data_IF_967793606098
#
_entry.id   IF_967793606098
#
_cell.length_a   1.000
_cell.length_b   1.000
_cell.length_c   1.000
_cell.angle_alpha   90.00
_cell.angle_beta   90.00
_cell.angle_gamma   90.00
#
_symmetry.space_group_name_H-M   'P 1'
#
loop_
_entity.id
_entity.type
_entity.pdbx_description
1 polymer ?
#
# COMPACT_ATOMS: atom_id res chain seq x y z
N UNK A 1 -7.16 -11.64 -7.33
CA UNK A 1 -8.00 -11.06 -6.13
C UNK A 1 -7.25 -9.53 -5.67
N UNK A 2 -8.30 -8.59 -5.56
CA UNK A 2 -8.26 -7.33 -5.31
C UNK A 2 -8.20 -6.88 -3.91
N UNK A 3 -7.28 -6.15 -3.53
CA UNK A 3 -6.48 -6.11 -2.22
C UNK A 3 -6.70 -4.74 -1.67
N UNK A 4 -7.20 -4.43 -0.65
CA UNK A 4 -6.88 -2.76 -0.31
C UNK A 4 -5.92 -2.96 1.30
N UNK A 5 -4.80 -2.12 1.34
CA UNK A 5 -4.22 -2.27 2.65
C UNK A 5 -4.50 -0.92 3.68
N UNK A 6 -5.17 -0.92 4.65
CA UNK A 6 -5.28 -0.13 5.03
C UNK A 6 -4.19 0.09 6.46
N UNK A 7 -3.57 1.49 6.48
CA UNK A 7 -2.65 1.59 7.55
C UNK A 7 -1.29 0.64 6.89
N UNK A 8 -1.04 0.86 6.13
CA UNK A 8 0.18 0.55 4.94
C UNK A 8 1.62 1.29 5.77
N UNK A 9 1.56 2.15 5.97
CA UNK A 9 2.89 2.58 6.57
C UNK A 9 3.33 1.84 8.05
N UNK A 10 2.21 1.63 8.47
CA UNK A 10 2.84 0.48 9.77
C UNK A 10 3.09 -0.59 9.57
N UNK A 11 4.11 -1.19 10.76
CA UNK A 11 5.18 -2.07 10.22
C UNK A 11 3.96 -3.55 10.09
N UNK A 12 3.24 -3.93 10.65
CA UNK A 12 1.97 -5.13 9.86
C UNK A 12 1.92 -4.73 8.50
N UNK A 13 1.58 -3.34 7.81
CA UNK A 13 0.69 -3.35 6.95
C UNK A 13 1.87 -2.87 5.52
N UNK A 14 3.49 -3.15 5.72
CA UNK A 14 5.10 -2.94 5.31
C UNK A 14 5.08 -4.24 5.25
N UNK A 15 5.00 -5.43 6.23
CA UNK A 15 5.01 -6.54 6.21
C UNK A 15 4.05 -7.32 4.87
N UNK A 16 3.00 -6.87 5.06
CA UNK A 16 1.53 -7.10 4.44
C UNK A 16 2.11 -7.23 3.09
N UNK A 17 2.44 -5.84 2.50
CA UNK A 17 2.85 -5.32 1.54
C UNK A 17 4.54 -6.06 0.95
N UNK A 18 4.74 -6.52 1.33
CA UNK A 18 5.94 -7.09 1.16
C UNK A 18 6.04 -8.66 0.74
N UNK A 19 4.97 -9.40 1.43
CA UNK A 19 4.64 -10.79 0.88
C UNK A 19 3.58 -10.60 -0.07
N UNK A 20 2.32 -9.44 -0.23
CA UNK A 20 1.77 -9.74 -1.09
C UNK A 20 1.73 -8.93 -2.59
N UNK A 21 2.89 -8.23 -2.92
CA UNK A 21 3.37 -7.61 -3.66
C UNK A 21 4.55 -8.68 -4.73
N UNK A 22 4.72 -10.38 -4.29
CA UNK A 22 4.78 -11.51 -4.27
C UNK A 22 4.22 -12.28 -4.89
N UNK A 23 2.64 -12.29 -4.61
CA UNK A 23 1.98 -13.33 -4.62
C UNK A 23 0.76 -13.09 -5.96
N UNK A 24 1.57 -14.34 -7.26
CA UNK A 24 1.13 -13.80 -8.26
C UNK A 24 -0.49 -13.69 -8.62
N UNK A 25 -1.59 -13.81 -7.96
CA UNK A 25 -2.89 -13.99 -7.86
C UNK A 25 -3.25 -12.47 -6.93
N UNK A 26 -2.64 -11.44 -6.67
CA UNK A 26 -2.87 -10.96 -5.56
C UNK A 26 -2.33 -9.25 -6.64
N UNK A 27 -3.78 -8.71 -6.93
CA UNK A 27 -3.43 -7.14 -7.17
C UNK A 27 -3.55 -6.01 -5.83
N UNK A 28 -2.69 -5.36 -5.65
CA UNK A 28 -2.93 -4.23 -4.41
C UNK A 28 -3.85 -2.86 -5.52
N UNK A 29 -5.18 -3.03 -4.91
CA UNK A 29 -5.68 -1.55 -5.74
C UNK A 29 -5.62 -0.09 -4.76
N UNK A 30 -5.33 -0.66 -3.42
CA UNK A 30 -5.56 0.94 -2.92
C UNK A 30 -4.80 0.46 -1.91
N UNK A 31 -3.96 1.67 -0.84
CA UNK A 31 -3.20 1.65 -0.01
C UNK A 31 -3.14 3.19 1.09
N UNK A 32 -3.49 2.98 2.11
CA UNK A 32 -3.58 4.18 3.18
C UNK A 32 -2.63 4.53 4.13
N UNK A 33 -2.30 5.52 4.26
CA UNK A 33 -1.94 6.14 5.53
C UNK A 33 -2.48 7.65 5.77
N UNK A 34 -2.51 7.68 7.12
CA UNK A 34 -2.87 9.18 7.65
C UNK A 34 -1.98 10.09 7.28
N UNK A 35 -0.82 9.64 7.74
CA UNK A 35 0.49 10.63 7.89
C UNK A 35 1.16 10.80 6.54
N UNK A 36 1.22 10.36 5.64
CA UNK A 36 1.93 10.26 4.50
C UNK A 36 0.99 10.50 3.26
N UNK A 37 -0.05 10.47 3.11
CA UNK A 37 -1.22 11.28 2.29
C UNK A 37 -0.37 12.04 1.06
N UNK A 38 -0.30 11.57 -0.36
CA UNK A 38 -0.23 12.21 -1.22
C UNK A 38 0.97 12.10 -1.61
N UNK A 39 1.98 11.39 -1.10
CA UNK A 39 3.38 10.79 -1.48
C UNK A 39 2.83 8.84 -2.28
N UNK A 40 3.78 8.28 -2.85
CA UNK A 40 3.67 7.11 -3.28
C UNK A 40 4.36 5.94 -2.37
N UNK A 41 3.97 5.03 -1.85
CA UNK A 41 4.61 4.07 -0.84
C UNK A 41 5.83 4.19 -1.15
N UNK A 42 6.67 3.88 -2.33
CA UNK A 42 7.87 3.96 -2.48
C UNK A 42 8.66 5.24 -2.10
N UNK A 43 7.94 6.50 -2.04
CA UNK A 43 8.72 7.70 -1.88
C UNK A 43 8.77 7.19 0.27
N UNK A 44 7.99 6.81 0.39
CA UNK A 44 8.11 6.39 2.09
C UNK A 44 8.83 5.15 2.22
N UNK A 45 9.47 4.59 1.94
CA UNK A 45 9.68 2.84 1.63
C UNK A 45 10.51 2.73 0.56
N UNK A 46 11.52 3.61 0.00
CA UNK A 46 12.58 3.04 -1.08
C UNK A 46 12.39 1.52 -1.77
N UNK A 47 12.66 0.82 -0.74
CA UNK A 47 12.89 -0.64 -1.06
C UNK A 47 11.79 -1.43 -1.46
N UNK A 48 10.76 -0.17 -1.98
CA UNK A 48 9.40 -0.54 -3.04
C UNK A 48 9.65 0.01 -4.27
N UNK A 49 10.58 0.85 -4.30
CA UNK A 49 10.30 1.12 -6.41
C UNK A 49 10.59 0.35 -6.89
N UNK A 50 9.49 0.43 -7.77
CA UNK A 50 9.22 -0.28 -8.76
C UNK A 50 8.71 -1.75 -8.84
N UNK A 51 8.03 -1.76 -7.65
CA UNK A 51 7.38 -3.05 -6.83
C UNK A 51 6.32 -2.02 -6.23
N UNK A 52 5.94 -1.28 -5.70
CA UNK A 52 4.83 -0.67 -5.52
C UNK A 52 4.60 0.52 -5.20
N UNK A 53 4.19 1.45 -6.22
CA UNK A 53 4.38 3.00 -6.63
C UNK A 53 2.83 3.32 -6.19
N UNK A 54 2.01 2.78 -5.64
CA UNK A 54 0.97 3.61 -5.65
C UNK A 54 0.65 4.62 -4.52
N UNK A 55 -0.05 5.79 -5.04
CA UNK A 55 0.06 6.96 -3.33
C UNK A 55 -1.25 6.21 -2.64
N UNK A 56 -0.36 6.88 -1.48
CA UNK A 56 -1.24 7.24 0.14
C UNK A 56 -2.16 7.87 0.03
N UNK A 57 -2.90 7.12 0.05
CA UNK A 57 -4.62 7.93 0.25
C UNK A 57 -5.11 7.76 1.90
N UNK A 58 -6.09 9.21 1.86
CA UNK A 58 -6.65 8.85 3.30
C UNK A 58 -7.78 7.45 3.14
N UNK A 59 -8.02 7.24 4.77
CA UNK A 59 -8.68 5.77 4.28
C UNK A 59 -10.23 6.61 4.00
N UNK A 60 -10.88 5.80 3.14
CA UNK A 60 -12.49 6.61 2.54
C UNK A 60 -13.31 4.91 2.63
N UNK A 61 -14.16 4.79 3.60
CA UNK A 61 -14.89 3.74 3.29
C UNK A 61 -15.91 3.39 1.96
N UNK A 62 -16.01 4.35 1.56
CA UNK A 62 -16.98 4.07 0.21
C UNK A 62 -15.88 3.75 -0.88
N UNK A 63 -14.78 3.88 -0.76
CA UNK A 63 -13.60 3.43 -1.97
C UNK A 63 -13.21 2.21 -2.27
N UNK A 64 -13.61 1.42 -0.77
CA UNK A 64 -12.94 0.15 -0.48
C UNK A 64 -14.02 -0.62 -0.56
#
# INVERSE_FOLDING_TARGET
>A
MKVAVIGATGYTGLELLRILTRHPQVEITCVTSETYQGQTFSQVFPAFRGIADLPLEAMDPERI
#
